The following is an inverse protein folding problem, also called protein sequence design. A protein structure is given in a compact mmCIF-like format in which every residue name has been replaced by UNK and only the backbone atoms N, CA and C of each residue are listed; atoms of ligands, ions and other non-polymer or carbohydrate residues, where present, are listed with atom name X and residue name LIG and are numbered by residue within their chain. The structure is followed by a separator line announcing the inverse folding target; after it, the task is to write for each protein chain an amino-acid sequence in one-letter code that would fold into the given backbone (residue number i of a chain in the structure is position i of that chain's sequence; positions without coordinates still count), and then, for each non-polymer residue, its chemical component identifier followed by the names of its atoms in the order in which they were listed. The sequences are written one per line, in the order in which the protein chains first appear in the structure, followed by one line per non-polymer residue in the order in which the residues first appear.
data_IF_138892928344
#
_entry.id   IF_138892928344
#
_cell.length_a   1.000
_cell.length_b   1.000
_cell.length_c   1.000
_cell.angle_alpha   90.00
_cell.angle_beta   90.00
_cell.angle_gamma   90.00
#
_symmetry.space_group_name_H-M   'P 1'
#
loop_
_entity.id
_entity.type
_entity.pdbx_description
1 polymer ?
#
# COMPACT_ATOMS: atom_id res chain seq x y z
N UNK A 1 -7.21 45.88 -8.86
CA UNK A 1 -5.57 46.50 -8.01
C UNK A 1 -5.78 47.62 -9.27
N UNK A 2 -4.41 48.76 -8.94
CA UNK A 2 -3.92 49.41 -10.35
C UNK A 2 -3.51 48.65 -11.01
N UNK A 3 -2.75 48.91 -12.38
CA UNK A 3 -2.11 48.00 -12.96
C UNK A 3 -0.26 48.98 -12.72
N UNK A 4 0.56 48.27 -13.44
CA UNK A 4 2.09 48.67 -12.81
C UNK A 4 2.16 49.38 -14.72
N UNK A 5 2.36 50.84 -14.25
CA UNK A 5 2.47 51.87 -15.48
C UNK A 5 4.36 52.13 -15.38
N UNK A 6 4.91 51.74 -16.68
CA UNK A 6 6.25 51.65 -17.02
C UNK A 6 6.08 52.47 -17.94
N UNK A 7 6.87 53.98 -17.77
CA UNK A 7 7.30 54.98 -18.83
C UNK A 7 8.93 54.46 -19.08
N UNK A 8 8.91 54.61 -20.31
CA UNK A 8 10.68 53.60 -20.46
C UNK A 8 11.10 54.58 -22.13
N UNK A 9 12.38 55.33 -21.31
CA UNK A 9 13.50 55.34 -22.38
C UNK A 9 14.58 54.76 -22.26
N UNK A 10 15.28 54.94 -23.91
CA UNK A 10 16.27 53.94 -24.29
C UNK A 10 17.42 54.91 -23.73
N UNK A 11 18.43 54.04 -23.16
CA UNK A 11 19.71 54.88 -23.03
C UNK A 11 20.26 55.34 -24.44
N UNK A 12 20.53 56.23 -24.83
CA UNK A 12 21.52 56.76 -26.21
C UNK A 12 23.02 56.71 -25.22
N UNK A 13 23.60 56.03 -26.35
CA UNK A 13 25.42 55.87 -25.29
C UNK A 13 25.66 56.35 -26.77
N UNK A 14 26.12 58.17 -26.49
CA UNK A 14 26.85 58.45 -27.82
C UNK A 14 28.76 58.57 -26.89
N UNK A 15 29.46 58.19 -27.91
CA UNK A 15 31.10 58.43 -27.25
C UNK A 15 31.64 58.69 -28.66
N UNK A 16 32.92 58.81 -28.42
CA UNK A 16 33.68 59.52 -29.53
C UNK A 16 34.78 58.25 -30.22
N UNK A 17 33.87 57.14 -30.20
CA UNK A 17 34.81 55.94 -30.70
C UNK A 17 35.54 55.71 -32.06
N UNK A 18 35.32 56.79 -33.06
CA UNK A 18 35.92 56.89 -34.11
C UNK A 18 37.27 57.37 -33.89
N UNK A 19 36.81 58.88 -33.28
CA UNK A 19 38.49 59.66 -32.76
C UNK A 19 39.50 59.04 -31.94
N UNK A 20 38.59 58.36 -31.07
CA UNK A 20 39.60 57.27 -30.24
C UNK A 20 40.42 56.39 -30.70
N UNK A 21 39.79 55.65 -31.78
CA UNK A 21 40.27 54.74 -32.51
C UNK A 21 41.51 54.93 -33.78
N UNK A 22 41.05 56.45 -34.25
CA UNK A 22 42.22 56.93 -35.50
C UNK A 22 43.68 57.12 -34.29
N UNK A 23 43.22 57.93 -33.41
CA UNK A 23 44.62 58.39 -32.52
C UNK A 23 45.20 56.54 -31.48
N UNK A 24 44.41 55.80 -31.49
CA UNK A 24 44.80 54.80 -31.08
C UNK A 24 45.43 53.69 -32.44
N UNK A 25 45.15 53.83 -33.76
CA UNK A 25 45.59 53.35 -34.97
C UNK A 25 47.19 53.82 -35.14
N UNK A 26 46.91 55.21 -35.37
CA UNK A 26 48.46 56.18 -35.25
C UNK A 26 49.66 55.71 -34.17
N UNK A 27 48.87 55.48 -33.29
CA UNK A 27 49.66 55.00 -31.79
C UNK A 27 50.31 54.03 -31.95
N UNK A 28 49.34 52.84 -32.44
CA UNK A 28 50.02 51.31 -32.92
C UNK A 28 50.91 51.18 -33.88
N UNK A 29 50.74 52.08 -34.91
CA UNK A 29 51.51 52.03 -36.36
C UNK A 29 53.44 52.39 -35.80
N UNK A 30 53.49 52.80 -34.74
CA UNK A 30 54.68 53.55 -34.20
C UNK A 30 54.99 52.33 -33.62
N UNK A 31 54.83 50.84 -33.28
CA UNK A 31 54.71 49.94 -32.64
C UNK A 31 55.27 48.69 -33.95
N UNK A 32 54.23 48.88 -34.92
CA UNK A 32 54.41 47.87 -35.93
C UNK A 32 55.73 47.47 -36.40
N UNK A 33 56.23 46.37 -36.24
CA UNK A 33 58.12 46.13 -36.62
C UNK A 33 59.17 46.31 -36.07
N UNK A 34 59.06 46.67 -34.56
CA UNK A 34 60.00 47.15 -33.51
C UNK A 34 60.17 45.61 -33.33
N UNK A 35 61.86 45.34 -33.34
CA UNK A 35 62.69 44.13 -33.52
C UNK A 35 63.41 44.38 -31.72
N UNK A 36 62.83 43.34 -30.80
CA UNK A 36 63.59 43.56 -29.77
C UNK A 36 65.04 42.83 -28.95
N UNK A 37 65.96 43.87 -28.77
CA UNK A 37 67.42 43.79 -28.82
C UNK A 37 67.81 43.89 -27.26
N UNK A 38 68.93 43.69 -26.98
CA UNK A 38 69.10 43.81 -25.67
C UNK A 38 69.24 45.56 -25.70
N UNK A 39 69.12 46.11 -26.05
CA UNK A 39 69.72 47.71 -26.06
C UNK A 39 67.72 48.13 -26.07
N UNK A 40 67.04 47.92 -27.09
CA UNK A 40 65.88 48.08 -27.16
C UNK A 40 64.91 47.72 -26.27
N UNK A 41 65.14 46.50 -25.61
CA UNK A 41 64.19 45.82 -24.16
C UNK A 41 63.75 46.78 -23.49
N UNK A 42 64.29 47.99 -22.98
CA UNK A 42 64.08 48.36 -21.35
C UNK A 42 62.73 49.23 -22.58
N UNK A 43 62.63 50.19 -23.65
CA UNK A 43 61.82 50.81 -24.07
C UNK A 43 60.32 49.86 -24.51
N UNK A 44 60.98 48.62 -25.38
CA UNK A 44 59.84 47.60 -25.71
C UNK A 44 58.50 47.28 -24.32
N UNK A 45 59.43 47.31 -23.01
CA UNK A 45 59.03 47.11 -21.46
C UNK A 45 57.84 48.15 -21.38
N UNK A 46 57.99 49.35 -21.75
CA UNK A 46 57.33 50.77 -21.33
C UNK A 46 56.52 51.01 -22.26
N UNK A 47 56.14 50.63 -23.56
CA UNK A 47 55.75 50.54 -24.72
C UNK A 47 54.32 49.51 -24.25
N UNK A 48 55.09 47.92 -23.73
CA UNK A 48 54.32 46.76 -23.65
C UNK A 48 52.85 47.47 -22.57
N UNK A 49 53.43 48.38 -21.20
CA UNK A 49 52.75 48.84 -20.07
C UNK A 49 52.12 50.03 -20.55
N UNK A 50 52.03 50.52 -21.95
CA UNK A 50 51.49 51.74 -21.78
C UNK A 50 50.27 51.58 -22.43
N UNK A 51 50.27 50.23 -23.56
CA UNK A 51 49.28 49.71 -24.65
C UNK A 51 48.35 49.20 -23.34
N UNK A 52 48.91 48.61 -22.34
CA UNK A 52 48.56 47.95 -21.22
C UNK A 52 47.50 48.49 -20.74
N UNK A 53 48.15 50.35 -19.95
CA UNK A 53 47.72 50.86 -19.50
C UNK A 53 46.07 51.01 -20.53
N UNK A 54 45.84 51.48 -21.71
CA UNK A 54 45.35 52.49 -22.58
C UNK A 54 43.83 50.93 -22.89
N UNK A 55 44.35 49.39 -22.67
CA UNK A 55 43.66 48.49 -23.13
C UNK A 55 42.82 48.53 -21.75
N UNK A 56 43.45 48.71 -20.33
CA UNK A 56 42.59 48.46 -19.08
C UNK A 56 41.91 49.69 -18.79
N UNK A 57 42.58 51.01 -19.86
CA UNK A 57 40.96 51.52 -19.53
C UNK A 57 40.29 51.93 -20.37
N UNK A 58 40.49 50.99 -21.51
CA UNK A 58 38.54 51.19 -22.27
C UNK A 58 37.85 49.99 -21.67
N UNK A 59 38.81 49.20 -21.21
CA UNK A 59 37.64 48.40 -20.50
C UNK A 59 37.08 48.29 -19.22
N UNK A 60 37.96 49.16 -18.78
CA UNK A 60 37.43 49.91 -17.47
C UNK A 60 36.20 50.60 -17.61
N UNK A 61 36.13 51.71 -18.80
CA UNK A 61 35.09 52.04 -18.91
C UNK A 61 33.88 51.78 -19.30
N UNK A 62 34.51 50.96 -20.09
CA UNK A 62 33.00 49.82 -20.95
C UNK A 62 32.59 49.14 -19.53
N UNK A 63 33.02 48.69 -18.42
CA UNK A 63 32.41 48.45 -17.01
C UNK A 63 31.77 49.42 -16.68
N UNK A 64 31.96 50.32 -16.32
CA UNK A 64 31.41 51.81 -15.43
C UNK A 64 30.26 52.25 -16.57
N UNK A 65 29.58 51.91 -17.71
CA UNK A 65 28.89 52.22 -18.59
C UNK A 65 27.78 51.62 -18.51
N UNK A 66 28.40 50.07 -18.28
CA UNK A 66 27.38 48.91 -18.66
C UNK A 66 26.65 48.89 -17.38
N UNK A 67 27.57 49.11 -16.14
CA UNK A 67 27.07 49.12 -14.72
C UNK A 67 26.30 49.99 -14.49
N UNK A 68 26.47 51.52 -14.61
CA UNK A 68 26.16 52.89 -14.29
C UNK A 68 24.41 52.10 -15.30
N UNK A 69 24.02 52.02 -16.01
CA UNK A 69 23.05 51.52 -17.42
C UNK A 69 22.11 50.45 -16.95
N UNK A 70 22.47 49.56 -15.87
CA UNK A 70 22.06 48.54 -15.39
C UNK A 70 21.51 48.61 -13.88
N UNK A 71 21.88 49.75 -13.14
CA UNK A 71 21.43 50.35 -12.03
C UNK A 71 20.00 50.44 -12.15
N UNK A 72 18.91 50.95 -12.67
CA UNK A 72 18.05 51.35 -12.74
C UNK A 72 17.29 50.33 -13.31
N UNK A 73 17.52 49.23 -13.88
CA UNK A 73 16.75 47.71 -14.06
C UNK A 73 17.08 46.91 -13.22
N UNK A 74 18.12 47.21 -12.40
CA UNK A 74 18.21 46.61 -10.71
C UNK A 74 17.10 47.12 -9.87
N UNK A 75 16.75 48.38 -9.74
CA UNK A 75 16.43 49.21 -8.86
C UNK A 75 14.78 48.70 -9.33
N UNK A 76 14.40 48.79 -10.92
CA UNK A 76 13.07 48.05 -10.98
C UNK A 76 12.66 47.06 -10.57
N UNK A 77 13.29 45.77 -11.11
CA UNK A 77 13.60 44.79 -10.73
C UNK A 77 13.38 44.34 -9.14
N UNK A 78 13.92 44.90 -8.44
CA UNK A 78 14.07 45.14 -6.95
C UNK A 78 12.97 45.71 -6.70
N UNK A 79 11.95 46.62 -7.09
CA UNK A 79 10.57 47.09 -6.68
C UNK A 79 9.26 46.16 -7.38
N UNK A 80 9.94 45.44 -8.52
CA UNK A 80 8.83 44.56 -8.71
C UNK A 80 8.60 42.94 -7.88
N UNK A 81 10.13 42.84 -7.65
CA UNK A 81 10.36 41.48 -6.48
C UNK A 81 9.52 41.88 -4.99
N UNK A 82 9.57 43.39 -4.86
CA UNK A 82 9.16 43.72 -3.07
C UNK A 82 7.58 43.97 -3.32
N UNK A 83 7.11 44.11 -4.61
CA UNK A 83 5.58 43.89 -4.90
C UNK A 83 5.21 42.70 -4.82
N UNK A 84 6.09 41.97 -5.35
CA UNK A 84 5.48 40.14 -5.62
C UNK A 84 5.64 39.42 -3.85
N UNK A 85 6.66 40.15 -3.37
CA UNK A 85 6.69 39.79 -2.03
C UNK A 85 5.65 39.90 -1.03
N UNK A 86 5.24 41.05 -0.93
CA UNK A 86 4.01 41.90 -0.54
C UNK A 86 2.78 40.98 -0.95
N UNK A 87 2.53 40.66 -1.71
CA UNK A 87 1.42 39.92 -2.18
C UNK A 87 1.85 38.90 -1.74
N UNK A 88 3.09 37.43 -2.29
CA UNK A 88 3.05 36.44 -1.21
C UNK A 88 2.40 36.09 0.66
N UNK A 89 3.33 37.20 1.13
CA UNK A 89 2.84 37.66 2.59
C UNK A 89 1.47 37.39 2.90
N UNK A 90 0.37 37.78 2.15
CA UNK A 90 -1.04 37.73 2.13
C UNK A 90 -1.48 36.51 1.47
N UNK A 91 -0.60 36.13 0.38
CA UNK A 91 -1.55 34.97 -0.09
C UNK A 91 -1.06 33.60 0.71
N UNK A 92 -0.25 33.38 1.26
CA UNK A 92 0.33 32.23 2.23
C UNK A 92 -0.71 31.88 3.26
N UNK A 93 -1.00 32.91 3.87
CA UNK A 93 -1.88 32.81 4.97
C UNK A 93 -3.41 32.57 4.71
N UNK A 94 -3.27 32.89 3.12
CA UNK A 94 -5.13 32.80 3.31
C UNK A 94 -4.77 31.02 2.64
N UNK A 95 -3.72 30.58 1.46
CA UNK A 95 -3.73 29.33 1.10
C UNK A 95 -4.01 28.68 1.96
N UNK A 96 -2.45 28.39 3.42
CA UNK A 96 -2.94 27.47 4.74
C UNK A 96 -4.30 27.82 5.46
N UNK A 97 -5.09 28.81 5.44
CA UNK A 97 -6.76 28.82 6.46
C UNK A 97 -7.52 28.16 5.00
N UNK A 98 -7.17 28.37 4.25
CA UNK A 98 -7.97 27.06 3.07
C UNK A 98 -7.68 26.05 3.28
N UNK A 99 -6.44 25.47 3.49
CA UNK A 99 -6.78 24.18 3.45
C UNK A 99 -6.46 23.70 5.10
N UNK A 100 -6.73 24.89 5.89
CA UNK A 100 -7.04 24.01 7.64
C UNK A 100 -8.42 23.84 7.35
N UNK A 101 -8.71 24.86 7.18
CA UNK A 101 -10.73 24.85 6.52
C UNK A 101 -11.29 23.56 6.25
N UNK A 102 -10.49 23.18 5.04
CA UNK A 102 -11.00 22.26 4.15
C UNK A 102 -10.84 20.69 5.07
N UNK A 103 -9.64 20.76 5.78
CA UNK A 103 -9.35 19.46 6.24
C UNK A 103 -9.92 19.66 7.30
N UNK A 104 -10.63 20.41 8.29
CA UNK A 104 -11.55 20.71 9.51
C UNK A 104 -12.76 20.41 8.62
N UNK A 105 -13.39 20.11 7.82
CA UNK A 105 -14.58 20.08 7.14
C UNK A 105 -14.03 18.45 6.87
N UNK A 106 -13.26 18.31 6.16
CA UNK A 106 -13.08 16.63 5.63
C UNK A 106 -12.87 15.57 7.26
N UNK A 107 -12.72 16.28 8.31
CA UNK A 107 -12.48 15.41 9.96
C UNK A 107 -14.22 15.76 9.85
N UNK A 108 -14.89 16.86 10.50
CA UNK A 108 -16.37 16.84 10.20
C UNK A 108 -17.16 15.73 9.85
N UNK A 109 -16.80 15.32 8.45
CA UNK A 109 -17.37 14.42 7.27
C UNK A 109 -16.73 13.23 7.90
N UNK A 110 -15.84 12.90 8.26
CA UNK A 110 -15.10 11.78 8.87
C UNK A 110 -15.96 11.20 10.15
N UNK A 111 -16.13 12.53 11.19
CA UNK A 111 -16.99 12.01 12.91
C UNK A 111 -18.26 11.50 11.94
N UNK A 112 -19.25 12.18 11.14
CA UNK A 112 -20.40 11.84 10.68
C UNK A 112 -20.53 10.51 9.91
N UNK A 113 -19.41 10.19 9.56
CA UNK A 113 -19.26 9.12 9.02
C UNK A 113 -19.42 7.74 9.95
N UNK A 114 -18.39 8.38 11.23
CA UNK A 114 -18.31 7.20 11.94
C UNK A 114 -19.60 7.14 12.85
N UNK A 115 -20.26 8.38 12.82
CA UNK A 115 -21.54 8.41 13.20
C UNK A 115 -22.95 7.78 12.71
N UNK A 116 -22.67 7.77 11.47
CA UNK A 116 -23.63 6.93 10.66
C UNK A 116 -23.39 5.44 10.80
N UNK A 117 -22.03 4.73 10.68
CA UNK A 117 -21.51 3.97 11.15
C UNK A 117 -21.79 3.07 12.26
N UNK A 118 -21.99 3.64 13.44
CA UNK A 118 -21.81 3.39 14.53
C UNK A 118 -23.71 3.21 14.86
N UNK A 119 -24.20 4.06 13.85
CA UNK A 119 -26.04 4.23 14.30
C UNK A 119 -26.57 2.98 13.04
N UNK A 120 -25.91 2.33 12.16
CA UNK A 120 -25.96 1.04 10.82
C UNK A 120 -25.69 0.08 12.20
N UNK A 121 -24.54 0.03 12.89
CA UNK A 121 -24.13 -0.95 13.68
C UNK A 121 -25.02 -1.33 14.54
N UNK A 122 -25.52 -0.43 15.25
CA UNK A 122 -26.58 -0.82 16.36
C UNK A 122 -28.09 -1.24 15.93
N UNK A 123 -28.12 -0.20 14.92
CA UNK A 123 -29.51 -0.96 14.25
C UNK A 123 -29.71 -1.86 13.73
N UNK A 124 -28.64 -2.68 12.98
CA UNK A 124 -28.73 -3.61 12.59
C UNK A 124 -28.54 -5.06 13.24
N UNK A 125 -27.79 -4.72 14.41
CA UNK A 125 -27.31 -5.50 15.43
C UNK A 125 -26.19 -6.05 14.86
N UNK A 126 -25.45 -5.80 14.30
CA UNK A 126 -23.87 -6.48 13.71
C UNK A 126 -23.25 -6.79 14.77
N UNK A 127 -22.45 -8.16 14.86
CA UNK A 127 -21.31 -8.73 15.42
C UNK A 127 -19.84 -7.82 15.41
N UNK A 128 -19.23 -8.38 16.67
CA UNK A 128 -17.68 -7.27 16.52
C UNK A 128 -16.75 -7.66 14.96
N UNK A 129 -17.15 -8.77 14.72
CA UNK A 129 -16.38 -9.50 13.43
C UNK A 129 -17.12 -8.39 12.21
N UNK A 130 -18.19 -8.38 12.10
CA UNK A 130 -19.01 -7.68 11.24
C UNK A 130 -18.76 -5.59 11.16
N UNK A 131 -18.98 -5.58 12.98
CA UNK A 131 -18.97 -3.76 12.51
C UNK A 131 -17.44 -3.52 12.31
N UNK A 132 -15.94 -3.89 12.84
CA UNK A 132 -14.72 -4.05 12.23
C UNK A 132 -14.62 -3.83 10.42
N UNK A 133 -15.34 -4.44 10.18
CA UNK A 133 -15.59 -4.11 8.48
C UNK A 133 -16.16 -3.08 7.95
N UNK A 134 -16.87 -2.76 8.62
CA UNK A 134 -17.68 -1.52 8.59
C UNK A 134 -16.91 0.08 8.68
N UNK A 135 -15.59 0.55 7.86
CA UNK A 135 -14.84 0.96 8.16
C UNK A 135 -15.35 2.43 7.30
N UNK A 136 -14.86 3.89 7.52
CA UNK A 136 -14.95 5.48 6.75
C UNK A 136 -13.90 4.64 5.35
N UNK A 137 -14.38 5.03 3.97
CA UNK A 137 -13.37 5.28 3.29
C UNK A 137 -13.60 6.37 2.56
N UNK A 138 -12.50 7.06 2.19
CA UNK A 138 -11.93 8.45 1.35
C UNK A 138 -13.18 8.79 0.44
N UNK A 139 -13.98 8.11 0.16
CA UNK A 139 -15.18 8.82 -0.98
C UNK A 139 -16.39 9.72 0.04
N UNK A 140 -16.15 9.35 1.30
CA UNK A 140 -17.12 9.88 2.15
C UNK A 140 -16.46 11.40 2.58
N UNK A 141 -15.46 11.35 2.78
CA UNK A 141 -14.02 12.72 3.47
C UNK A 141 -14.18 13.58 1.75
N UNK A 142 -14.52 13.37 0.56
CA UNK A 142 -14.59 13.79 -0.58
C UNK A 142 -15.27 15.39 -0.05
N UNK A 143 -15.25 16.42 0.00
CA UNK A 143 -15.65 17.62 0.01
C UNK A 143 -17.12 17.79 -0.92
N UNK A 144 -17.44 17.54 -1.82
CA UNK A 144 -18.94 16.97 -2.34
C UNK A 144 -19.65 16.08 -1.80
N UNK A 145 -19.58 15.02 -1.62
CA UNK A 145 -20.08 13.99 -1.30
C UNK A 145 -20.77 14.06 -0.11
N UNK A 146 -22.61 14.25 -0.41
CA UNK A 146 -23.57 14.43 0.41
C UNK A 146 -23.89 13.84 1.67
N UNK A 147 -24.27 13.67 2.82
CA UNK A 147 -24.26 13.34 4.10
C UNK A 147 -25.18 12.22 3.43
N UNK A 148 -26.52 12.24 2.83
CA UNK A 148 -27.22 11.30 2.61
C UNK A 148 -26.40 9.99 1.47
N UNK A 149 -26.24 10.46 0.88
CA UNK A 149 -25.27 9.17 -0.33
C UNK A 149 -24.42 8.45 0.69
N UNK A 150 -23.38 9.48 1.64
CA UNK A 150 -22.56 8.56 2.46
C UNK A 150 -23.51 7.38 3.68
N UNK A 151 -24.26 8.14 4.02
CA UNK A 151 -25.52 7.23 5.09
C UNK A 151 -25.72 6.24 3.84
N UNK A 152 -26.80 6.20 2.71
CA UNK A 152 -26.80 5.50 1.69
C UNK A 152 -26.13 4.09 2.00
N UNK A 153 -24.72 4.40 1.49
CA UNK A 153 -23.34 3.42 0.92
C UNK A 153 -23.25 2.94 2.50
N UNK A 154 -23.43 3.56 3.54
CA UNK A 154 -22.79 2.66 4.87
C UNK A 154 -24.09 1.61 5.02
N UNK A 155 -25.40 2.13 4.94
CA UNK A 155 -26.59 1.38 4.98
C UNK A 155 -26.26 0.51 4.30
N UNK A 156 -26.48 0.37 2.52
CA UNK A 156 -25.94 -0.66 2.12
C UNK A 156 -24.86 -1.99 2.79
N UNK A 157 -24.04 -1.42 3.14
CA UNK A 157 -22.63 -2.32 3.10
C UNK A 157 -23.02 -2.58 4.87
N UNK A 158 -23.88 -2.60 5.87
CA UNK A 158 -24.39 -2.79 6.82
C UNK A 158 -25.71 -3.79 6.44
N UNK A 159 -25.91 -3.83 5.33
CA UNK A 159 -27.06 -4.57 4.98
C UNK A 159 -26.46 -6.28 4.70
N UNK A 160 -25.10 -5.96 3.43
CA UNK A 160 -24.53 -7.07 2.68
C UNK A 160 -23.97 -7.72 4.32
N UNK A 161 -23.61 -6.50 5.29
CA UNK A 161 -23.08 -7.62 6.29
C UNK A 161 -24.10 -8.67 7.48
N UNK A 162 -25.34 -7.86 6.99
CA UNK A 162 -26.49 -8.79 8.07
C UNK A 162 -26.66 -9.91 7.46
N UNK A 163 -27.20 -9.79 6.05
CA UNK A 163 -27.10 -11.12 5.05
C UNK A 163 -26.26 -12.06 5.36
N UNK A 164 -24.34 -12.00 5.55
CA UNK A 164 -23.56 -12.58 6.06
C UNK A 164 -23.76 -12.81 7.38
N UNK A 165 -24.18 -12.34 8.38
CA UNK A 165 -24.45 -12.85 9.49
C UNK A 165 -25.15 -13.75 9.89
N UNK A 166 -26.31 -13.52 9.28
CA UNK A 166 -28.01 -14.32 9.51
C UNK A 166 -27.65 -15.20 8.62
N UNK A 167 -27.10 -15.19 7.51
CA UNK A 167 -26.93 -16.47 6.92
C UNK A 167 -25.69 -17.65 8.18
N UNK A 168 -24.82 -16.74 8.64
CA UNK A 168 -24.18 -17.74 9.70
C UNK A 168 -24.86 -18.08 10.66
N UNK A 169 -25.48 -17.56 11.39
CA UNK A 169 -26.74 -17.91 12.00
C UNK A 169 -27.59 -18.86 12.19
N UNK A 170 -28.35 -19.01 10.68
CA UNK A 170 -29.16 -20.00 10.22
C UNK A 170 -28.60 -21.32 9.69
N UNK A 171 -27.21 -21.33 9.28
CA UNK A 171 -26.50 -22.67 9.20
C UNK A 171 -26.37 -22.99 10.67
N UNK A 172 -25.82 -21.56 11.86
CA UNK A 172 -25.84 -22.79 13.18
C UNK A 172 -26.95 -23.38 13.83
N UNK A 173 -28.54 -22.70 13.28
CA UNK A 173 -29.22 -23.01 13.69
C UNK A 173 -29.83 -24.41 13.11
N UNK A 174 -30.02 -24.42 11.85
CA UNK A 174 -30.08 -25.87 11.47
C UNK A 174 -28.73 -27.11 11.50
N UNK A 175 -27.80 -26.70 12.17
CA UNK A 175 -26.73 -27.86 13.08
C UNK A 175 -27.78 -27.68 14.45
N UNK A 176 -27.97 -26.90 15.26
CA UNK A 176 -28.48 -27.25 16.49
C UNK A 176 -29.96 -27.94 16.65
N UNK A 177 -30.60 -27.71 15.49
CA UNK A 177 -31.67 -28.57 15.13
C UNK A 177 -31.56 -29.91 14.74
N UNK A 178 -30.65 -30.17 14.09
CA UNK A 178 -29.78 -31.50 13.78
C UNK A 178 -29.45 -32.31 14.94
N UNK A 179 -28.37 -31.30 15.79
CA UNK A 179 -28.00 -31.74 16.92
C UNK A 179 -29.10 -32.26 18.00
N UNK A 180 -30.07 -31.42 18.06
CA UNK A 180 -31.24 -31.85 19.29
C UNK A 180 -31.56 -33.01 18.17
N UNK A 181 -32.71 -33.08 17.27
CA UNK A 181 -33.23 -34.33 16.92
C UNK A 181 -32.74 -35.68 16.88
N UNK A 182 -30.99 -35.81 16.78
CA UNK A 182 -30.31 -37.27 16.78
C UNK A 182 -29.77 -37.38 18.38
N UNK A 183 -29.99 -35.89 19.24
CA UNK A 183 -29.88 -36.44 20.63
C UNK A 183 -30.89 -37.14 21.84
N UNK A 184 -32.44 -37.08 20.77
CA UNK A 184 -33.62 -37.90 21.02
C UNK A 184 -33.45 -39.08 20.73
N UNK A 185 -32.38 -39.62 19.92
CA UNK A 185 -32.29 -41.09 19.52
C UNK A 185 -31.23 -42.30 20.96
N UNK A 186 -30.27 -41.20 21.40
CA UNK A 186 -29.29 -41.27 22.29
C UNK A 186 -29.04 -41.33 23.62
N UNK A 187 -28.15 -41.43 24.76
CA UNK A 187 -28.01 -41.02 26.43
C UNK A 187 -27.09 -40.22 26.16
N UNK A 188 -26.12 -40.27 25.18
CA UNK A 188 -24.70 -39.98 25.23
C UNK A 188 -24.87 -38.62 24.51
N UNK A 189 -25.25 -37.41 24.76
CA UNK A 189 -25.73 -36.35 24.22
C UNK A 189 -24.74 -35.56 23.40
N UNK A 190 -24.74 -34.94 22.55
CA UNK A 190 -23.90 -34.32 21.16
C UNK A 190 -24.07 -33.22 21.29
N UNK A 191 -22.89 -32.53 21.22
CA UNK A 191 -22.48 -30.89 21.23
C UNK A 191 -22.63 -30.28 20.14
N UNK A 192 -22.88 -29.08 20.19
CA UNK A 192 -22.29 -28.03 18.94
C UNK A 192 -20.69 -27.82 18.45
N UNK A 193 -19.96 -27.61 20.03
CA UNK A 193 -18.54 -27.90 20.30
C UNK A 193 -17.97 -29.05 20.08
N UNK A 194 -18.54 -30.33 19.51
CA UNK A 194 -17.76 -31.34 19.15
C UNK A 194 -17.69 -31.80 17.74
N UNK A 195 -18.42 -30.47 17.15
CA UNK A 195 -18.31 -30.29 15.59
C UNK A 195 -17.96 -28.54 15.45
N UNK A 196 -17.63 -28.10 15.98
CA UNK A 196 -16.54 -26.86 16.19
C UNK A 196 -15.94 -26.70 15.14
N UNK A 197 -14.31 -27.26 14.88
CA UNK A 197 -13.60 -27.52 13.90
C UNK A 197 -14.22 -27.68 12.52
N UNK A 198 -15.31 -28.47 11.85
CA UNK A 198 -16.21 -28.62 10.84
C UNK A 198 -16.97 -26.77 10.52
N UNK A 199 -17.32 -26.27 11.59
CA UNK A 199 -17.68 -24.93 11.62
C UNK A 199 -17.15 -24.17 11.51
N UNK A 200 -16.02 -24.09 12.18
CA UNK A 200 -14.68 -22.88 11.68
C UNK A 200 -13.85 -23.22 10.44
N UNK A 201 -13.52 -24.38 10.31
CA UNK A 201 -13.33 -24.58 8.39
C UNK A 201 -14.63 -24.09 8.03
N UNK A 202 -15.81 -23.53 7.73
CA UNK A 202 -16.47 -23.50 6.94
C UNK A 202 -17.11 -24.19 6.33
N UNK A 203 -17.40 -26.06 6.84
CA UNK A 203 -17.77 -27.04 5.91
C UNK A 203 -18.90 -27.09 5.37
N UNK A 204 -19.24 -28.02 4.15
CA UNK A 204 -20.55 -27.45 3.75
C UNK A 204 -21.78 -28.48 4.59
N UNK A 205 -22.89 -27.76 4.91
CA UNK A 205 -23.56 -27.69 5.94
C UNK A 205 -23.90 -29.25 5.92
N UNK A 206 -24.40 -29.74 4.74
CA UNK A 206 -24.75 -31.38 4.43
C UNK A 206 -23.69 -32.58 5.34
N UNK A 207 -22.40 -31.74 5.25
CA UNK A 207 -20.97 -32.72 5.81
C UNK A 207 -21.19 -32.75 7.32
N UNK A 208 -21.40 -31.50 7.53
CA UNK A 208 -22.04 -31.37 9.11
C UNK A 208 -22.90 -32.37 9.65
N UNK A 209 -24.14 -32.13 9.25
CA UNK A 209 -25.23 -33.38 9.45
C UNK A 209 -25.12 -34.64 8.86
N UNK A 210 -24.23 -34.83 7.64
CA UNK A 210 -23.72 -36.07 7.83
C UNK A 210 -22.67 -36.94 9.00
N UNK A 211 -21.91 -35.99 9.86
CA UNK A 211 -20.88 -36.38 10.57
C UNK A 211 -21.69 -36.56 12.00
N UNK A 212 -22.87 -35.00 12.13
CA UNK A 212 -23.89 -35.77 13.34
C UNK A 212 -24.38 -37.04 13.09
N UNK A 213 -25.08 -37.17 11.90
CA UNK A 213 -25.87 -38.70 11.65
C UNK A 213 -24.92 -39.67 12.34
N UNK A 214 -23.46 -39.47 11.38
CA UNK A 214 -22.91 -40.74 11.76
C UNK A 214 -22.51 -40.70 13.13
N UNK A 215 -22.10 -40.13 14.27
CA UNK A 215 -21.82 -39.59 15.29
C UNK A 215 -22.60 -40.38 16.23
N UNK A 216 -23.70 -39.84 15.91
CA UNK A 216 -25.78 -40.73 16.41
C UNK A 216 -25.43 -41.94 16.30
N UNK A 217 -25.62 -42.90 15.24
CA UNK A 217 -25.82 -44.25 15.22
C UNK A 217 -24.56 -44.84 15.59
N UNK A 218 -23.45 -44.43 15.69
CA UNK A 218 -22.03 -45.13 16.47
C UNK A 218 -22.19 -44.92 17.56
N UNK A 219 -22.76 -43.89 18.59
CA UNK A 219 -22.81 -44.20 19.96
C UNK A 219 -24.49 -44.56 20.39
N UNK A 220 -24.88 -44.56 18.95
CA UNK A 220 -26.54 -45.45 19.60
C UNK A 220 -26.38 -47.36 19.55
N UNK A 221 -25.13 -47.80 18.69
CA UNK A 221 -24.58 -48.73 18.63
C UNK A 221 -23.69 -49.39 19.81
N UNK A 222 -23.17 -48.50 20.32
CA UNK A 222 -22.44 -48.57 21.07
C UNK A 222 -23.35 -48.74 23.02
N UNK A 223 -24.20 -47.94 22.26
CA UNK A 223 -25.70 -48.04 23.99
C UNK A 223 -26.27 -49.51 23.89
N UNK A 224 -25.99 -50.01 22.55
CA UNK A 224 -26.57 -51.35 22.72
C UNK A 224 -25.83 -52.29 23.38
N UNK A 225 -26.87 -53.22 24.32
CA UNK A 225 -25.50 -54.48 25.16
C UNK A 225 -25.21 -55.37 24.24
N UNK A 226 -23.85 -55.56 24.02
CA UNK A 226 -23.45 -56.88 23.09
C UNK A 226 -23.97 -57.99 24.00
N UNK A 227 -25.16 -58.23 22.84
CA UNK A 227 -25.66 -59.83 23.29
C UNK A 227 -24.30 -60.95 23.36
N UNK A 228 -24.20 -61.35 24.39
CA UNK A 228 -22.99 -62.66 24.75
C UNK A 228 -23.34 -63.13 23.70
N UNK A 229 -22.06 -63.47 23.17
CA UNK A 229 -21.77 -65.01 22.29
C UNK A 229 -21.65 -65.92 23.45
N UNK A 230 -22.75 -66.91 23.66
CA UNK A 230 -22.63 -68.00 23.68
C UNK A 230 -21.71 -68.63 23.81
N UNK A 231 -21.03 -68.90 24.60
CA UNK A 231 -19.14 -69.94 24.78
C UNK A 231 -20.23 -70.79 25.05
N UNK A 232 -20.54 -72.37 24.51
CA UNK A 232 -20.70 -73.58 24.66
C UNK A 232 -19.13 -74.12 24.87
N UNK A 233 -19.14 -75.05 25.82
CA UNK A 233 -17.77 -75.10 26.41
C UNK A 233 -17.98 -77.07 26.36
N UNK A 234 -16.51 -77.36 25.70
CA UNK A 234 -15.96 -77.92 24.76
C UNK A 234 -15.73 -79.51 24.79
N UNK A 235 -15.85 -79.76 23.59
CA UNK A 235 -14.98 -81.20 23.39
C UNK A 235 -13.47 -81.12 22.92
N UNK A 236 -12.68 -81.98 23.87
CA UNK A 236 -11.31 -82.28 23.24
C UNK A 236 -11.68 -83.11 22.17
N UNK A 237 -10.52 -83.66 21.40
CA UNK A 237 -9.73 -84.82 20.85
C UNK A 237 -8.22 -84.29 20.53
N UNK A 238 -7.11 -85.05 21.09
CA UNK A 238 -5.71 -84.36 20.93
C UNK A 238 -4.74 -84.89 19.90
N UNK A 239 -3.74 -83.91 19.88
CA UNK A 239 -2.51 -84.53 19.35
C UNK A 239 -1.73 -83.28 19.54
N UNK A 240 -0.82 -83.34 20.35
CA UNK A 240 0.29 -82.41 20.39
C UNK A 240 1.83 -82.78 19.80
N UNK A 241 2.97 -81.96 19.61
CA UNK A 241 3.41 -80.53 20.36
C UNK A 241 3.44 -80.09 19.03
N UNK A 242 4.38 -79.10 19.22
CA UNK A 242 5.68 -78.40 19.42
C UNK A 242 5.71 -76.99 19.50
N UNK A 243 6.29 -76.32 21.08
CA UNK A 243 7.08 -74.84 21.16
C UNK A 243 7.34 -73.51 20.38
N UNK A 244 7.08 -72.77 20.84
CA UNK A 244 7.57 -71.50 21.05
C UNK A 244 8.29 -70.25 19.90
N UNK A 245 8.41 -69.23 19.82
CA UNK A 245 8.43 -67.79 20.43
C UNK A 245 7.94 -67.14 19.87
N UNK A 246 7.46 -65.88 20.88
CA UNK A 246 7.13 -64.93 20.72
C UNK A 246 6.51 -63.84 19.33
N UNK A 247 5.31 -63.13 19.74
CA UNK A 247 4.56 -62.23 18.96
C UNK A 247 4.81 -61.11 19.75
N UNK A 248 5.89 -59.23 18.96
CA UNK A 248 5.64 -58.34 19.56
C UNK A 248 4.40 -57.72 18.60
N UNK A 249 4.18 -56.69 19.67
CA UNK A 249 3.24 -55.65 19.62
C UNK A 249 3.00 -55.06 18.02
N UNK A 250 2.00 -55.39 16.95
CA UNK A 250 2.00 -54.19 15.83
C UNK A 250 1.56 -52.69 16.58
N UNK A 251 2.28 -51.55 16.24
CA UNK A 251 2.07 -50.37 16.30
C UNK A 251 1.36 -49.60 15.47
N UNK A 252 -0.07 -49.32 15.82
CA UNK A 252 -1.18 -48.89 14.77
C UNK A 252 -0.36 -47.32 15.07
N UNK A 253 -0.09 -47.18 13.25
CA UNK A 253 0.44 -45.82 12.95
C UNK A 253 -0.70 -45.08 12.03
N UNK A 254 -0.92 -43.84 13.00
CA UNK A 254 -2.07 -42.95 12.82
C UNK A 254 -1.13 -42.17 11.37
N UNK A 255 -1.76 -42.40 10.24
CA UNK A 255 -1.69 -41.38 9.39
C UNK A 255 -2.46 -40.44 9.14
N UNK A 256 -2.12 -38.57 9.02
CA UNK A 256 -2.52 -38.00 9.05
C UNK A 256 -3.02 -37.20 7.34
N UNK A 257 -3.60 -36.31 6.72
CA UNK A 257 -3.38 -35.59 5.47
C UNK A 257 -3.98 -34.05 5.73
N UNK A 258 -3.71 -33.37 4.53
CA UNK A 258 -4.16 -32.16 4.50
C UNK A 258 -4.66 -31.83 3.69
N UNK A 259 -5.57 -30.79 2.64
CA UNK A 259 -5.98 -30.69 1.40
C UNK A 259 -5.47 -29.25 1.34
N UNK A 260 -4.49 -28.67 0.50
CA UNK A 260 -3.59 -27.36 0.35
C UNK A 260 -4.08 -26.95 -1.07
N UNK A 261 -4.69 -25.36 -1.17
CA UNK A 261 -4.82 -24.71 -2.55
C UNK A 261 -3.44 -24.06 -1.78
N UNK A 262 -2.28 -23.99 -3.34
CA UNK A 262 -1.15 -23.55 -3.45
C UNK A 262 -1.49 -22.64 -4.71
N UNK A 263 -0.96 -21.54 -5.03
CA UNK A 263 -1.04 -20.73 -6.32
C UNK A 263 0.36 -19.96 -6.00
N UNK A 264 1.20 -20.00 -7.40
CA UNK A 264 2.22 -19.36 -7.32
C UNK A 264 2.75 -19.87 -8.71
N UNK A 265 3.98 -19.21 -9.02
CA UNK A 265 4.39 -19.28 -10.40
C UNK A 265 5.20 -20.46 -10.64
N UNK A 266 5.36 -20.49 -12.47
CA UNK A 266 5.85 -21.79 -12.86
C UNK A 266 7.56 -22.49 -12.05
N UNK A 267 8.47 -21.55 -11.47
CA UNK A 267 9.80 -22.00 -10.91
C UNK A 267 9.06 -22.13 -9.24
N UNK A 268 8.05 -21.63 -8.54
CA UNK A 268 7.68 -21.48 -7.47
C UNK A 268 7.07 -23.08 -7.30
N UNK A 269 5.99 -23.38 -7.81
CA UNK A 269 5.53 -24.75 -8.29
C UNK A 269 6.24 -25.68 -8.80
N UNK A 270 7.22 -25.81 -9.21
CA UNK A 270 8.13 -26.33 -9.47
C UNK A 270 8.97 -27.34 -8.34
N UNK A 271 10.04 -26.46 -7.76
CA UNK A 271 10.35 -26.83 -6.09
C UNK A 271 9.20 -27.12 -5.07
N UNK A 272 7.99 -26.75 -5.22
CA UNK A 272 7.06 -27.59 -4.25
C UNK A 272 7.04 -28.89 -4.76
N UNK A 273 6.63 -29.10 -5.90
CA UNK A 273 6.84 -30.75 -6.49
C UNK A 273 8.13 -31.45 -5.80
N UNK A 274 8.39 -30.92 -6.01
CA UNK A 274 10.37 -31.95 -6.11
C UNK A 274 10.20 -32.04 -4.31
N UNK A 275 10.01 -31.06 -3.51
CA UNK A 275 9.67 -30.90 -2.28
C UNK A 275 8.77 -31.80 -1.53
N UNK A 276 7.43 -32.20 -1.96
CA UNK A 276 6.63 -33.34 -1.90
C UNK A 276 6.76 -34.24 -2.54
N UNK A 277 7.32 -34.69 -3.24
CA UNK A 277 8.30 -35.64 -4.09
C UNK A 277 9.51 -36.88 -3.21
N UNK A 278 9.54 -35.64 -2.21
CA UNK A 278 10.38 -36.40 -1.18
C UNK A 278 10.09 -37.69 0.04
N UNK A 279 10.98 -38.89 0.22
CA UNK A 279 10.74 -39.64 1.24
C UNK A 279 9.26 -39.53 2.25
N UNK A 280 9.06 -39.93 2.30
CA UNK A 280 7.91 -40.13 3.68
C UNK A 280 6.71 -39.24 3.08
N UNK A 281 6.33 -38.63 1.98
CA UNK A 281 4.93 -38.09 1.64
C UNK A 281 4.44 -38.72 0.66
N UNK A 282 2.83 -38.71 0.71
CA UNK A 282 1.88 -39.15 -0.35
C UNK A 282 1.20 -38.11 -0.51
N UNK A 283 0.94 -38.06 -1.66
CA UNK A 283 -0.22 -36.88 -2.64
C UNK A 283 -0.62 -37.11 -4.00
N UNK A 284 -2.06 -36.87 -4.27
CA UNK A 284 -2.63 -36.47 -5.36
C UNK A 284 -3.19 -35.19 -5.66
N UNK A 285 -2.95 -35.04 -7.00
CA UNK A 285 -3.31 -33.69 -7.68
C UNK A 285 -4.70 -33.60 -7.68
N UNK A 286 -5.95 -33.13 -7.38
CA UNK A 286 -6.97 -33.39 -7.27
C UNK A 286 -7.90 -32.25 -8.10
N UNK A 287 -7.09 -31.14 -8.23
CA UNK A 287 -7.60 -29.99 -9.36
C UNK A 287 -6.20 -29.34 -9.74
N UNK A 288 -6.29 -28.65 -11.13
CA UNK A 288 -5.21 -27.82 -11.77
C UNK A 288 -6.35 -26.68 -12.44
N UNK A 289 -5.94 -25.78 -12.22
CA UNK A 289 -5.80 -24.59 -13.23
C UNK A 289 -5.63 -23.27 -13.18
N UNK A 290 -5.08 -22.34 -14.36
CA UNK A 290 -4.74 -21.10 -14.08
C UNK A 290 -5.48 -19.83 -13.26
N UNK A 291 -4.59 -19.53 -12.40
CA UNK A 291 -5.17 -18.31 -11.84
C UNK A 291 -4.71 -17.10 -12.29
N UNK A 292 -5.61 -15.95 -12.82
CA UNK A 292 -5.24 -14.89 -13.43
C UNK A 292 -5.33 -14.01 -12.59
N UNK A 293 -4.28 -12.83 -12.42
CA UNK A 293 -4.50 -11.89 -11.29
C UNK A 293 -5.52 -10.58 -11.99
#
# INVERSE_FOLDING_TARGET
MKELEVNKQLPVITANFDEVKESLNQSLEKYKGIIVTEETLQDCKKTQQDLSKVKNGIETFRKSVKKDMEVPIKEFEAKCKELVSLIGEVEQPIKDGITAFDNKRREEKRTKALEFIKDAVAKHGLDEKRASKLTVIDKYLNLSASGKSVSEDIEQRALMLLQEQDRELGVIQVINGTIKAANEGINTKLKIDDFKTLIEMNAPVARIIEEIHKRAERIKEAEKPKEEIKVDPPKEEVSVPVDLTAHTPVKEEKLYFYELKVIADAPHMLKLKELIQGPGFKYETINKGIVNK
#
